data_IF_266142685501
#
_entry.id   IF_266142685501
#
_cell.length_a   1.000
_cell.length_b   1.000
_cell.length_c   1.000
_cell.angle_alpha   90.00
_cell.angle_beta   90.00
_cell.angle_gamma   90.00
#
_symmetry.space_group_name_H-M   'P 1'
#
loop_
_entity.id
_entity.type
_entity.pdbx_description
1 polymer ?
#
# COMPACT_ATOMS: atom_id res chain seq x y z
N UNK A 1 -14.34 -62.68 41.45
CA UNK A 1 -13.20 -63.73 42.11
C UNK A 1 -11.79 -63.09 42.42
N UNK A 2 -10.91 -63.06 43.33
CA UNK A 2 -9.86 -62.57 43.59
C UNK A 2 -8.45 -63.53 43.39
N UNK A 3 -7.88 -63.09 42.70
CA UNK A 3 -6.58 -63.83 42.82
C UNK A 3 -5.25 -62.54 42.73
N UNK A 4 -4.25 -63.04 43.72
CA UNK A 4 -3.45 -61.85 43.62
C UNK A 4 -2.36 -63.32 42.76
N UNK A 5 -0.66 -62.30 42.59
CA UNK A 5 0.89 -62.85 43.58
C UNK A 5 1.35 -63.79 42.53
N UNK A 6 2.64 -62.88 42.45
CA UNK A 6 4.19 -63.50 42.79
C UNK A 6 4.50 -63.96 41.70
N UNK A 7 6.30 -64.16 41.64
CA UNK A 7 7.20 -64.73 41.36
C UNK A 7 8.44 -63.89 40.09
N UNK A 8 9.05 -63.45 40.41
CA UNK A 8 10.33 -63.17 41.17
C UNK A 8 11.57 -63.92 40.17
N UNK A 9 12.47 -63.10 40.32
CA UNK A 9 14.43 -63.59 39.78
C UNK A 9 14.53 -63.46 37.87
N UNK A 10 15.07 -63.05 37.64
CA UNK A 10 16.45 -62.44 37.56
C UNK A 10 17.25 -63.53 37.21
N UNK A 11 17.77 -63.67 35.71
CA UNK A 11 19.24 -64.63 35.84
C UNK A 11 19.81 -65.08 34.10
N UNK A 12 20.83 -64.84 33.67
CA UNK A 12 20.98 -64.58 32.75
C UNK A 12 20.68 -63.55 31.44
N UNK A 13 21.79 -63.00 30.89
CA UNK A 13 22.94 -63.53 30.28
C UNK A 13 23.59 -63.27 29.29
N UNK A 14 25.15 -62.37 29.21
CA UNK A 14 25.54 -61.37 28.19
C UNK A 14 25.82 -62.15 26.79
N UNK A 15 25.61 -61.71 25.66
CA UNK A 15 26.19 -61.22 24.30
C UNK A 15 25.48 -60.97 23.47
N UNK A 16 25.95 -59.61 22.91
CA UNK A 16 25.14 -58.88 21.86
C UNK A 16 26.81 -57.96 21.00
N UNK A 17 26.76 -58.90 19.75
CA UNK A 17 28.04 -58.25 19.03
C UNK A 17 27.96 -56.81 18.32
N UNK A 18 28.86 -56.28 18.07
CA UNK A 18 28.95 -55.66 16.85
C UNK A 18 28.19 -54.63 16.31
N UNK A 19 28.72 -53.15 16.37
CA UNK A 19 28.84 -52.26 15.18
C UNK A 19 27.49 -51.61 14.44
N UNK A 20 27.28 -50.33 14.67
CA UNK A 20 26.75 -50.07 13.67
C UNK A 20 26.59 -48.01 14.50
N UNK A 21 27.73 -47.52 14.41
CA UNK A 21 27.67 -46.13 14.35
C UNK A 21 28.73 -45.47 13.74
N UNK A 22 28.10 -45.19 12.80
CA UNK A 22 28.87 -44.25 11.33
C UNK A 22 27.93 -43.33 9.87
N UNK A 23 26.59 -43.10 10.53
CA UNK A 23 25.87 -43.25 9.24
C UNK A 23 24.96 -41.90 9.56
N UNK A 24 24.80 -41.29 10.74
CA UNK A 24 23.94 -39.89 11.06
C UNK A 24 24.49 -39.12 11.00
N UNK A 25 25.94 -38.19 10.70
CA UNK A 25 26.28 -37.28 10.90
C UNK A 25 27.02 -36.48 9.34
N UNK A 26 26.42 -37.20 8.35
CA UNK A 26 26.66 -36.41 7.01
C UNK A 26 25.81 -35.96 7.03
N UNK A 27 24.46 -36.50 6.91
CA UNK A 27 22.78 -35.68 6.36
C UNK A 27 22.62 -35.24 7.78
N UNK A 28 23.18 -34.85 9.04
CA UNK A 28 22.30 -33.80 9.57
C UNK A 28 23.68 -32.70 9.15
N UNK A 29 24.67 -31.98 9.18
CA UNK A 29 25.89 -31.23 8.47
C UNK A 29 25.10 -31.35 6.97
N UNK A 30 24.82 -32.11 6.11
CA UNK A 30 24.17 -31.36 4.86
C UNK A 30 22.70 -30.15 5.12
N UNK A 31 22.17 -31.07 5.96
CA UNK A 31 20.28 -30.30 6.27
C UNK A 31 20.90 -29.29 6.58
N UNK A 32 22.01 -28.98 7.94
CA UNK A 32 22.33 -27.42 7.87
C UNK A 32 22.86 -26.79 7.00
N UNK A 33 24.01 -27.13 6.42
CA UNK A 33 23.91 -26.27 5.34
C UNK A 33 23.15 -26.62 3.99
N UNK A 34 22.42 -26.83 4.11
CA UNK A 34 21.19 -26.39 3.08
C UNK A 34 20.04 -25.40 3.40
N UNK A 35 19.96 -25.80 4.77
CA UNK A 35 18.94 -24.67 5.56
C UNK A 35 20.01 -23.41 5.78
N UNK A 36 21.33 -22.96 5.90
CA UNK A 36 21.99 -22.35 5.81
C UNK A 36 21.85 -21.45 4.69
N UNK A 37 22.08 -21.97 3.51
CA UNK A 37 21.85 -21.87 2.45
C UNK A 37 20.95 -20.92 1.72
N UNK A 38 19.56 -21.36 2.28
CA UNK A 38 18.35 -21.27 2.20
C UNK A 38 18.06 -20.02 2.69
N UNK A 39 18.18 -19.51 4.10
CA UNK A 39 18.21 -18.61 4.91
C UNK A 39 19.00 -17.04 4.24
N UNK A 40 20.48 -17.72 3.70
CA UNK A 40 20.95 -16.64 3.17
C UNK A 40 20.50 -16.24 2.00
N UNK A 41 19.93 -17.19 1.21
CA UNK A 41 19.10 -16.62 -0.29
C UNK A 41 18.18 -15.54 0.36
N UNK A 42 17.13 -15.89 1.00
CA UNK A 42 15.75 -15.13 1.64
C UNK A 42 16.59 -13.67 2.17
N UNK A 43 17.25 -14.20 3.12
CA UNK A 43 17.85 -12.56 3.58
C UNK A 43 18.52 -11.73 2.52
N UNK A 44 19.65 -12.08 1.47
CA UNK A 44 19.46 -11.36 0.31
C UNK A 44 18.23 -10.94 -0.75
N UNK A 45 17.42 -11.86 -1.00
CA UNK A 45 16.18 -11.52 -1.49
C UNK A 45 15.61 -10.73 -0.48
N UNK A 46 15.09 -10.94 0.49
CA UNK A 46 14.46 -9.72 1.48
C UNK A 46 15.22 -8.11 1.81
N UNK A 47 16.67 -7.73 1.70
CA UNK A 47 17.38 -6.69 1.01
C UNK A 47 17.08 -6.49 -0.30
N UNK A 48 17.25 -6.98 -1.34
CA UNK A 48 16.80 -6.85 -2.33
C UNK A 48 15.73 -5.66 -2.70
N UNK A 49 14.55 -6.46 -2.19
CA UNK A 49 12.77 -5.96 -1.90
C UNK A 49 13.10 -4.70 -1.30
N UNK A 50 13.71 -4.28 -0.13
CA UNK A 50 13.59 -3.30 1.18
C UNK A 50 14.96 -2.23 0.04
N UNK A 51 15.45 -2.40 -0.53
CA UNK A 51 16.21 -1.60 -1.71
C UNK A 51 15.38 -0.61 -2.90
N UNK A 52 14.22 -1.83 -3.28
CA UNK A 52 13.44 -1.47 -4.15
C UNK A 52 12.06 -0.64 -3.88
N UNK A 53 11.98 -1.28 -2.31
CA UNK A 53 10.88 -0.49 -2.02
C UNK A 53 11.45 0.14 -0.17
N UNK A 54 12.15 0.87 -0.06
CA UNK A 54 12.57 1.17 0.98
C UNK A 54 11.58 1.53 1.89
N UNK A 55 12.05 1.93 3.22
CA UNK A 55 11.47 1.95 4.44
C UNK A 55 11.48 3.72 4.35
N UNK A 56 10.74 4.03 5.44
CA UNK A 56 10.50 5.75 5.74
C UNK A 56 12.15 6.49 5.90
N UNK A 57 12.66 5.49 6.72
CA UNK A 57 14.07 6.15 7.42
C UNK A 57 14.66 6.05 6.20
N UNK A 58 14.63 5.41 5.15
CA UNK A 58 15.87 5.13 3.79
C UNK A 58 15.47 6.22 2.53
N UNK A 59 14.45 6.40 2.59
CA UNK A 59 13.52 7.61 1.97
C UNK A 59 13.79 8.98 2.15
N UNK A 60 13.70 9.02 3.48
CA UNK A 60 14.25 10.31 4.95
C UNK A 60 15.52 10.51 4.12
N UNK A 61 16.06 9.67 4.24
CA UNK A 61 17.73 9.68 3.40
C UNK A 61 18.05 10.11 2.39
N UNK A 62 17.28 9.37 1.65
CA UNK A 62 17.23 9.43 -0.31
C UNK A 62 16.78 11.11 -0.17
N UNK A 63 15.86 11.72 0.44
CA UNK A 63 15.47 12.99 0.23
C UNK A 63 16.36 14.30 0.40
N UNK A 64 17.53 13.44 1.67
CA UNK A 64 17.88 15.13 2.26
C UNK A 64 19.49 14.89 1.65
N UNK A 65 19.86 13.18 1.28
CA UNK A 65 21.12 13.30 1.14
C UNK A 65 21.46 13.73 -0.52
N UNK A 66 22.86 14.02 -1.32
CA UNK A 66 22.76 13.51 -2.81
C UNK A 66 23.10 12.11 -2.79
N UNK A 67 22.01 12.52 -3.84
CA UNK A 67 21.90 11.43 -4.44
C UNK A 67 21.00 11.05 -5.74
N UNK A 68 21.06 10.04 -6.60
CA UNK A 68 20.79 9.57 -7.93
C UNK A 68 19.40 9.08 -7.61
N UNK A 69 18.21 8.49 -6.42
CA UNK A 69 18.02 7.66 -6.21
C UNK A 69 16.44 9.07 -6.04
N UNK A 70 16.35 10.03 -5.39
CA UNK A 70 15.67 11.21 -5.55
C UNK A 70 15.15 10.95 -6.78
N UNK A 71 13.63 11.30 -6.89
CA UNK A 71 13.04 11.27 -8.16
C UNK A 71 13.04 10.23 -9.09
N UNK A 72 13.87 8.75 -9.00
CA UNK A 72 14.31 7.92 -10.12
C UNK A 72 13.26 7.05 -10.64
N UNK A 73 11.53 6.78 -10.29
CA UNK A 73 10.95 6.86 -10.85
C UNK A 73 10.16 7.64 -12.03
N UNK A 74 10.59 7.58 -13.06
CA UNK A 74 9.55 8.46 -14.56
C UNK A 74 8.92 7.55 -14.20
N UNK A 75 7.57 8.23 -15.43
CA UNK A 75 6.26 7.39 -15.75
C UNK A 75 6.54 5.99 -16.23
N UNK A 76 7.75 5.75 -17.31
CA UNK A 76 7.61 4.45 -17.34
C UNK A 76 8.61 3.36 -16.47
N UNK A 77 8.73 3.45 -15.45
CA UNK A 77 9.22 3.01 -14.15
C UNK A 77 8.53 1.89 -14.12
N UNK A 78 8.93 0.42 -13.71
CA UNK A 78 7.81 -0.74 -13.81
C UNK A 78 7.10 -0.63 -12.16
N UNK A 79 7.74 0.12 -11.11
CA UNK A 79 7.37 0.46 -10.07
C UNK A 79 7.13 1.86 -9.52
N UNK A 80 6.63 2.38 -11.13
CA UNK A 80 5.87 4.05 -11.04
C UNK A 80 4.45 3.55 -10.18
N UNK A 81 4.37 4.71 -9.13
CA UNK A 81 3.38 4.56 -8.50
C UNK A 81 3.10 3.39 -7.30
N UNK A 82 3.84 2.49 -7.07
CA UNK A 82 4.03 1.19 -6.47
C UNK A 82 4.47 1.96 -4.86
N UNK A 83 3.62 2.10 -3.70
CA UNK A 83 3.76 2.68 -2.59
C UNK A 83 3.93 1.29 -1.80
N UNK A 84 4.81 1.31 -0.64
CA UNK A 84 4.96 0.39 0.55
C UNK A 84 3.99 0.61 1.61
N UNK A 85 3.10 0.35 2.26
CA UNK A 85 2.08 0.35 3.01
C UNK A 85 2.74 -0.23 4.84
N UNK A 86 4.06 -1.30 4.51
CA UNK A 86 4.34 -1.56 5.87
C UNK A 86 5.20 -2.42 5.12
N UNK A 87 5.61 -3.44 6.80
CA UNK A 87 6.27 -4.71 6.12
C UNK A 87 5.77 -6.29 7.28
N UNK A 88 6.08 -7.17 6.66
CA UNK A 88 5.22 -8.45 7.07
C UNK A 88 6.49 -9.57 6.87
N UNK A 89 6.21 -10.75 7.58
CA UNK A 89 6.56 -11.79 6.99
C UNK A 89 5.73 -12.22 6.16
N UNK A 90 7.00 -12.61 5.28
CA UNK A 90 6.17 -13.22 3.46
C UNK A 90 6.82 -14.99 3.72
N UNK A 91 6.06 -15.41 2.73
CA UNK A 91 6.44 -16.86 2.55
C UNK A 91 7.03 -16.44 0.80
N UNK A 92 8.64 -17.08 0.73
CA UNK A 92 8.94 -17.26 -0.96
C UNK A 92 8.27 -17.97 -1.65
N UNK A 93 8.45 -17.67 -3.34
CA UNK A 93 7.94 -18.81 -3.65
C UNK A 93 8.47 -20.41 -3.89
N UNK A 94 9.89 -20.71 -3.28
CA UNK A 94 10.00 -21.67 -3.10
C UNK A 94 9.90 -22.60 -1.36
N UNK A 95 9.04 -21.69 -0.84
CA UNK A 95 8.37 -22.12 0.80
C UNK A 95 9.46 -21.46 1.92
N UNK A 96 10.64 -20.55 1.25
CA UNK A 96 11.10 -19.75 2.09
C UNK A 96 10.64 -18.75 3.31
N UNK A 97 10.81 -18.59 4.48
CA UNK A 97 10.32 -16.94 4.74
C UNK A 97 11.09 -15.80 4.98
N UNK A 98 10.48 -15.05 4.15
CA UNK A 98 11.30 -13.96 3.38
C UNK A 98 10.82 -12.93 5.07
N UNK A 99 11.52 -12.30 6.00
CA UNK A 99 11.37 -11.78 7.11
C UNK A 99 11.40 -10.47 7.00
N UNK A 100 10.06 -9.73 7.49
CA UNK A 100 9.99 -8.08 7.24
C UNK A 100 9.85 -7.36 5.96
N UNK A 101 9.49 -8.58 4.87
CA UNK A 101 9.26 -8.20 3.34
C UNK A 101 8.42 -6.79 3.35
N UNK A 102 8.64 -5.77 2.28
CA UNK A 102 7.93 -4.87 2.21
C UNK A 102 6.24 -5.18 1.47
N UNK A 103 5.53 -4.51 2.22
CA UNK A 103 4.20 -4.82 1.76
C UNK A 103 3.59 -4.09 0.77
N UNK A 104 3.38 -3.66 -0.58
CA UNK A 104 3.21 -3.05 -1.31
C UNK A 104 1.93 -2.81 -2.12
N UNK A 105 1.70 -1.97 -2.79
CA UNK A 105 0.53 -1.54 -3.56
C UNK A 105 0.52 -0.84 -4.86
N UNK A 106 0.24 -1.18 -6.08
CA UNK A 106 0.77 -0.74 -7.27
C UNK A 106 -1.00 -0.02 -7.64
N UNK A 107 -1.09 1.30 -7.50
CA UNK A 107 -1.76 2.47 -7.42
C UNK A 107 -2.48 2.59 -9.01
N UNK A 108 -1.45 1.50 -10.10
CA UNK A 108 -2.00 1.66 -11.80
C UNK A 108 -2.37 0.79 -11.90
N UNK A 109 -2.50 -0.40 -11.10
CA UNK A 109 -2.96 -1.72 -10.39
C UNK A 109 -4.18 -1.75 -10.55
N UNK A 110 -4.64 -1.23 -9.14
CA UNK A 110 -5.87 -1.29 -7.74
C UNK A 110 -6.48 0.01 -8.65
N UNK A 111 -6.09 1.35 -9.66
CA UNK A 111 -6.74 2.52 -9.54
C UNK A 111 -6.70 3.43 -8.34
N UNK A 112 -7.39 3.48 -7.21
CA UNK A 112 -7.64 3.80 -5.94
C UNK A 112 -7.39 3.29 -4.75
N UNK A 113 -6.76 3.55 -3.58
CA UNK A 113 -6.37 2.75 -2.04
C UNK A 113 -7.25 4.11 -1.38
N UNK A 114 -7.96 3.17 -1.16
CA UNK A 114 -8.78 3.10 0.57
C UNK A 114 -7.67 2.84 1.76
N UNK A 115 -7.68 4.09 2.55
CA UNK A 115 -7.04 3.35 3.92
C UNK A 115 -8.09 3.71 5.77
N UNK A 116 -8.39 2.82 6.09
CA UNK A 116 -8.98 2.85 7.28
C UNK A 116 -8.90 2.78 8.85
N UNK A 117 -8.91 2.72 10.09
CA UNK A 117 -8.79 2.91 10.78
C UNK A 117 -7.98 3.93 11.78
N UNK A 118 -7.87 4.06 13.26
CA UNK A 118 -7.35 5.16 14.17
C UNK A 118 -7.08 6.06 13.78
N UNK A 119 -7.49 7.53 13.80
CA UNK A 119 -6.98 8.61 13.31
C UNK A 119 -5.46 8.73 13.02
N UNK A 120 -4.91 8.40 14.36
CA UNK A 120 -3.36 8.60 14.28
C UNK A 120 -3.13 7.17 13.42
N UNK A 121 -2.68 6.67 13.06
CA UNK A 121 -2.42 5.16 12.51
C UNK A 121 -2.63 6.01 10.82
N UNK A 122 -3.79 6.09 10.55
CA UNK A 122 -4.46 6.24 9.05
C UNK A 122 -3.79 7.68 8.79
N UNK A 123 -3.63 8.27 9.18
CA UNK A 123 -3.01 9.78 8.95
C UNK A 123 -1.76 9.44 9.30
N UNK A 124 -0.70 8.78 9.84
CA UNK A 124 0.33 8.78 10.21
C UNK A 124 0.86 7.89 8.59
N UNK A 125 0.36 6.86 8.13
CA UNK A 125 0.49 5.67 7.02
C UNK A 125 0.21 6.41 5.42
N UNK A 126 -1.01 7.21 5.83
CA UNK A 126 -0.88 8.30 4.42
C UNK A 126 -0.03 9.39 4.14
N UNK A 127 0.61 9.86 5.28
CA UNK A 127 1.87 11.20 5.26
C UNK A 127 2.95 9.78 4.89
N UNK A 128 2.87 9.05 5.63
CA UNK A 128 4.56 8.21 4.55
C UNK A 128 4.30 7.64 3.16
N UNK A 129 2.97 7.26 2.77
CA UNK A 129 2.50 7.15 0.96
C UNK A 129 2.52 8.16 0.24
N UNK A 130 2.29 9.55 0.83
CA UNK A 130 2.84 10.76 -0.10
C UNK A 130 4.31 11.33 0.35
N UNK A 131 4.49 11.25 1.40
CA UNK A 131 6.34 11.32 1.24
C UNK A 131 6.73 10.03 0.34
N UNK A 132 6.54 9.08 0.28
CA UNK A 132 7.08 7.60 -0.81
C UNK A 132 7.20 8.40 -2.06
N UNK A 133 5.82 8.60 -2.41
CA UNK A 133 5.46 9.26 -3.60
C UNK A 133 6.23 10.55 -4.16
N UNK A 134 6.40 11.19 -3.34
CA UNK A 134 7.12 12.88 -3.82
C UNK A 134 8.65 12.48 -3.77
N UNK A 135 9.42 11.81 -2.56
CA UNK A 135 10.41 11.29 -2.89
C UNK A 135 10.57 10.72 -4.26
N UNK A 136 10.27 9.76 -4.49
CA UNK A 136 10.65 8.60 -5.72
C UNK A 136 10.15 9.33 -6.94
N UNK A 137 8.71 10.18 -7.12
CA UNK A 137 8.92 10.36 -8.46
C UNK A 137 8.77 12.09 -8.48
N UNK A 138 9.49 13.21 -9.98
CA UNK A 138 9.61 13.76 -9.77
C UNK A 138 8.22 15.19 -9.98
N UNK A 139 8.22 16.15 -9.60
CA UNK A 139 6.86 17.11 -9.69
C UNK A 139 6.17 17.12 -11.56
N UNK A 140 7.17 16.87 -12.21
CA UNK A 140 6.69 16.86 -13.47
C UNK A 140 5.95 15.78 -14.07
N UNK A 141 6.54 14.48 -13.33
CA UNK A 141 5.88 13.47 -13.79
C UNK A 141 4.73 12.77 -12.89
N UNK A 142 4.33 13.85 -11.65
CA UNK A 142 3.43 13.25 -10.33
C UNK A 142 3.16 14.72 -9.82
N UNK A 143 1.75 14.58 -9.90
CA UNK A 143 0.66 15.90 -9.07
C UNK A 143 0.37 15.25 -7.95
N UNK A 144 0.33 16.04 -7.28
CA UNK A 144 -0.74 15.57 -5.64
C UNK A 144 -1.46 16.83 -5.36
N UNK A 145 -2.38 16.71 -5.31
CA UNK A 145 -3.91 17.17 -4.70
C UNK A 145 -4.30 17.09 -3.77
N UNK A 146 -4.15 17.49 -2.48
CA UNK A 146 -4.77 17.37 -1.66
C UNK A 146 -6.67 18.14 -1.38
N UNK A 147 -7.74 17.69 -0.87
CA UNK A 147 -8.75 17.81 -0.41
C UNK A 147 -9.09 16.83 1.53
N UNK A 148 -9.00 18.40 2.01
CA UNK A 148 -9.55 18.14 3.02
C UNK A 148 -10.04 19.08 4.02
N UNK A 149 -10.51 18.72 5.27
CA UNK A 149 -11.10 19.98 5.96
C UNK A 149 -10.48 20.86 6.68
N UNK A 150 -10.46 22.29 6.88
CA UNK A 150 -9.72 22.88 8.09
C UNK A 150 -9.35 22.34 9.06
N UNK A 151 -10.03 21.84 9.96
CA UNK A 151 -9.71 20.84 11.16
C UNK A 151 -8.59 19.86 10.98
N UNK A 152 -8.07 19.80 9.38
CA UNK A 152 -6.99 18.96 9.32
C UNK A 152 -5.76 19.55 8.91
N UNK A 153 -5.75 20.73 9.34
CA UNK A 153 -4.33 21.62 8.41
C UNK A 153 -3.24 21.59 8.92
N UNK A 154 -3.45 21.39 10.26
CA UNK A 154 -2.29 21.31 10.85
C UNK A 154 -1.54 19.64 10.48
N UNK A 155 -2.27 18.86 10.33
CA UNK A 155 -1.68 17.47 9.61
C UNK A 155 -1.29 17.20 8.31
N UNK A 156 -1.58 18.42 7.61
CA UNK A 156 -1.56 18.10 6.18
C UNK A 156 -0.44 19.65 5.79
N UNK A 157 0.17 20.38 6.46
CA UNK A 157 0.36 22.08 6.39
C UNK A 157 1.52 21.55 5.68
N UNK A 158 2.60 21.03 6.50
CA UNK A 158 3.82 20.30 5.41
C UNK A 158 3.58 20.13 3.77
N UNK A 159 2.33 19.70 3.17
CA UNK A 159 2.73 19.80 2.04
C UNK A 159 2.68 20.89 0.71
N UNK A 160 2.56 22.23 2.27
CA UNK A 160 2.69 23.54 1.09
C UNK A 160 3.87 23.59 0.36
N UNK A 161 5.14 23.11 1.42
CA UNK A 161 6.84 22.80 1.23
C UNK A 161 7.16 21.84 -0.08
N UNK A 162 6.23 20.73 -0.52
CA UNK A 162 6.10 20.40 -1.71
C UNK A 162 6.32 20.84 -3.07
N UNK A 163 7.26 20.49 -3.98
CA UNK A 163 6.78 20.98 -5.82
C UNK A 163 5.75 20.23 -6.08
N UNK A 164 5.37 18.78 -5.77
CA UNK A 164 4.29 18.58 -6.24
C UNK A 164 2.43 18.96 -6.20
N UNK A 165 2.60 20.10 -5.14
CA UNK A 165 1.28 20.90 -4.86
C UNK A 165 1.21 22.24 -5.93
N UNK A 166 2.48 21.89 -6.39
CA UNK A 166 2.27 23.79 -7.59
C UNK A 166 1.65 23.46 -8.90
N UNK A 167 0.25 24.32 -9.36
CA UNK A 167 -0.67 24.30 -10.13
C UNK A 167 0.29 24.15 -11.94
N UNK A 168 1.57 23.35 -12.21
CA UNK A 168 2.45 23.57 -13.13
C UNK A 168 1.58 23.19 -14.51
N UNK A 169 -0.09 22.89 -14.40
CA UNK A 169 -0.40 22.46 -15.76
C UNK A 169 -1.64 23.68 -15.68
N UNK A 170 -1.58 24.78 -15.72
CA UNK A 170 -2.62 25.85 -16.01
C UNK A 170 -3.78 25.96 -14.92
N UNK A 171 -3.70 25.34 -14.01
CA UNK A 171 -4.66 25.23 -12.66
C UNK A 171 -4.95 26.89 -12.17
N UNK A 172 -6.38 27.21 -11.69
CA UNK A 172 -6.28 28.50 -11.01
C UNK A 172 -6.09 28.53 -9.84
N UNK A 173 -5.33 28.32 -8.83
CA UNK A 173 -4.88 28.63 -7.51
C UNK A 173 -3.95 28.50 -7.42
N UNK A 174 -2.83 28.67 -6.09
CA UNK A 174 -1.96 28.88 -5.75
C UNK A 174 -0.71 27.27 -5.44
N UNK A 175 -1.99 27.06 -4.76
CA UNK A 175 -1.21 25.23 -4.51
C UNK A 175 -2.48 24.22 -4.59
N UNK A 176 -2.39 23.10 -5.20
CA UNK A 176 -3.39 22.38 -5.28
C UNK A 176 -4.06 21.68 -3.94
N UNK A 177 -4.15 22.69 -2.97
CA UNK A 177 -4.47 21.81 -1.50
C UNK A 177 -5.72 22.88 -1.36
N UNK A 178 -6.86 21.95 -1.08
CA UNK A 178 -8.72 22.42 -0.27
C UNK A 178 -8.76 22.18 0.67
N UNK A 179 -8.98 23.13 1.33
CA UNK A 179 -9.38 23.03 3.08
C UNK A 179 -10.98 23.34 3.23
N UNK A 180 -11.49 23.79 2.38
CA UNK A 180 -12.64 24.17 2.33
C UNK A 180 -13.70 24.29 1.07
N UNK A 181 -15.18 23.96 0.92
CA UNK A 181 -16.25 23.86 0.22
C UNK A 181 -16.13 24.60 -1.15
N UNK A 182 -15.40 25.60 -1.34
CA UNK A 182 -15.27 26.41 -2.15
C UNK A 182 -13.63 26.08 -3.21
N UNK A 183 -12.68 25.51 -2.93
CA UNK A 183 -11.52 24.46 -3.15
C UNK A 183 -12.03 23.71 -3.25
N UNK A 184 -12.47 22.96 -2.60
CA UNK A 184 -12.38 21.37 -2.82
C UNK A 184 -13.14 20.79 -4.02
N UNK A 185 -14.44 22.08 -4.17
CA UNK A 185 -15.39 21.98 -5.41
C UNK A 185 -14.53 22.07 -6.61
N UNK A 186 -13.47 23.82 -6.42
CA UNK A 186 -13.04 23.93 -7.82
C UNK A 186 -11.52 22.82 -8.28
N UNK A 187 -11.09 21.49 -7.45
CA UNK A 187 -9.91 21.21 -7.42
C UNK A 187 -10.32 19.46 -7.75
N UNK A 188 -11.96 19.45 -7.44
CA UNK A 188 -13.17 18.28 -8.17
C UNK A 188 -12.82 18.82 -9.68
N UNK A 189 -13.58 19.80 -10.02
CA UNK A 189 -13.88 20.57 -11.13
C UNK A 189 -12.70 20.46 -12.17
N UNK A 190 -11.87 20.56 -11.87
CA UNK A 190 -10.48 20.34 -12.66
C UNK A 190 -10.40 18.97 -12.83
N UNK A 191 -10.62 18.60 -11.98
CA UNK A 191 -10.25 16.98 -12.18
C UNK A 191 -11.30 15.88 -13.04
N UNK A 192 -12.05 16.61 -12.84
CA UNK A 192 -13.60 16.06 -14.00
C UNK A 192 -12.97 16.61 -14.81
N UNK A 193 -12.92 18.00 -15.36
CA UNK A 193 -12.77 18.22 -16.80
C UNK A 193 -11.75 16.91 -17.45
N UNK A 194 -10.63 16.99 -16.82
CA UNK A 194 -9.33 15.93 -17.14
C UNK A 194 -9.88 15.06 -17.87
N UNK A 195 -10.65 14.22 -16.86
CA UNK A 195 -11.82 12.81 -17.38
C UNK A 195 -12.46 13.24 -18.67
N UNK A 196 -13.36 13.79 -18.95
CA UNK A 196 -14.24 14.71 -19.96
C UNK A 196 -13.22 14.54 -20.99
N UNK A 197 -12.03 15.41 -21.55
CA UNK A 197 -11.02 15.82 -22.34
C UNK A 197 -10.39 14.19 -22.49
N UNK A 198 -10.54 13.31 -21.51
CA UNK A 198 -9.93 12.35 -21.63
C UNK A 198 -10.36 10.93 -22.72
N UNK A 199 -9.93 9.74 -22.45
CA UNK A 199 -10.54 8.67 -22.98
C UNK A 199 -11.05 8.31 -22.73
N UNK A 200 -12.29 8.53 -21.91
CA UNK A 200 -13.67 8.22 -21.67
C UNK A 200 -14.53 9.25 -22.21
N UNK A 201 -13.88 10.07 -21.85
CA UNK A 201 -14.92 11.60 -22.63
C UNK A 201 -15.68 11.57 -21.98
N UNK A 202 -16.66 12.89 -22.04
CA UNK A 202 -18.17 13.24 -20.64
C UNK A 202 -18.65 12.21 -20.19
N UNK A 203 -18.97 10.89 -20.82
CA UNK A 203 -19.37 9.96 -20.45
C UNK A 203 -18.46 8.96 -19.11
N UNK A 204 -17.39 9.82 -18.75
CA UNK A 204 -16.53 8.90 -17.81
C UNK A 204 -17.54 8.37 -16.01
N UNK A 205 -18.54 9.28 -15.90
CA UNK A 205 -18.94 9.10 -14.89
C UNK A 205 -19.89 7.89 -14.52
N UNK A 206 -20.31 7.34 -16.07
CA UNK A 206 -21.34 5.95 -16.06
C UNK A 206 -20.32 4.98 -16.66
N UNK A 207 -19.07 5.23 -17.52
CA UNK A 207 -18.05 4.31 -17.79
C UNK A 207 -18.17 2.58 -16.85
N UNK A 208 -17.90 1.92 -17.38
CA UNK A 208 -18.11 0.71 -17.04
C UNK A 208 -16.67 0.55 -16.30
N UNK A 209 -16.21 -0.19 -15.15
CA UNK A 209 -14.86 -0.29 -14.49
C UNK A 209 -14.05 -1.18 -15.48
N UNK A 210 -14.25 -1.60 -16.55
CA UNK A 210 -13.78 -2.48 -17.38
C UNK A 210 -13.16 -1.81 -18.75
N UNK A 211 -14.22 -0.93 -18.95
CA UNK A 211 -13.61 0.64 -19.80
C UNK A 211 -12.63 1.56 -19.13
N UNK A 212 -12.91 1.58 -17.81
CA UNK A 212 -11.90 2.66 -17.54
C UNK A 212 -10.58 1.90 -16.84
N UNK A 213 -10.43 0.43 -16.32
CA UNK A 213 -9.39 -0.22 -16.65
C UNK A 213 -8.54 -0.30 -17.56
N UNK A 214 -9.06 -0.88 -19.13
CA UNK A 214 -8.56 -0.62 -20.05
C UNK A 214 -7.92 0.79 -20.53
N UNK A 215 -8.49 1.76 -20.44
CA UNK A 215 -8.33 3.66 -20.75
C UNK A 215 -7.26 3.72 -19.92
N UNK A 216 -7.03 3.01 -18.61
CA UNK A 216 -5.89 3.28 -17.24
C UNK A 216 -4.45 2.13 -17.61
N UNK A 217 -4.71 1.06 -18.59
CA UNK A 217 -3.89 0.54 -18.71
C UNK A 217 -2.70 0.95 -20.02
N UNK A 218 -3.44 2.41 -20.92
CA UNK A 218 -2.90 2.54 -21.77
C UNK A 218 -2.24 4.10 -21.20
N UNK A 219 -2.68 4.49 -19.56
CA UNK A 219 -1.68 5.63 -19.82
C UNK A 219 -0.24 5.98 -19.10
N UNK A 220 0.32 6.59 -20.25
CA UNK A 220 1.69 7.14 -19.62
C UNK A 220 2.21 8.57 -19.35
N UNK A 221 1.69 8.42 -17.92
CA UNK A 221 1.68 9.86 -17.22
C UNK A 221 1.52 11.15 -17.56
N UNK A 222 1.36 12.18 -17.67
CA UNK A 222 1.74 12.14 -15.85
C UNK A 222 0.64 11.83 -14.91
N UNK A 223 0.96 11.48 -13.85
CA UNK A 223 0.44 11.11 -12.87
C UNK A 223 -0.37 11.71 -11.77
N UNK A 224 -1.92 12.19 -11.20
CA UNK A 224 -2.36 13.20 -10.34
C UNK A 224 -2.69 11.80 -9.21
N UNK A 225 -2.07 12.28 -7.74
CA UNK A 225 -2.57 11.49 -6.73
C UNK A 225 -3.21 12.65 -5.98
N UNK A 226 -4.73 12.04 -5.89
CA UNK A 226 -5.83 12.36 -4.98
C UNK A 226 -5.71 12.30 -3.55
N UNK A 227 -5.53 13.02 -2.44
CA UNK A 227 -5.59 12.52 -0.88
C UNK A 227 -6.62 13.23 -0.65
N UNK A 228 -7.82 12.52 0.11
CA UNK A 228 -9.18 12.67 0.59
C UNK A 228 -8.86 12.22 1.86
N UNK A 229 -8.84 13.36 2.76
CA UNK A 229 -9.07 13.15 4.16
C UNK A 229 -10.19 13.73 5.12
N UNK A 230 -11.56 13.51 4.68
CA UNK A 230 -12.83 14.37 4.84
C UNK A 230 -13.24 14.86 3.29
N UNK A 231 -13.61 15.38 3.55
CA UNK A 231 -14.12 16.40 2.10
C UNK A 231 -15.24 17.42 2.71
N UNK A 232 -14.66 18.80 2.33
CA UNK A 232 -15.54 19.93 2.51
C UNK A 232 -16.82 19.72 1.50
N UNK A 233 -17.94 20.18 1.59
CA UNK A 233 -18.85 20.49 0.44
C UNK A 233 -19.78 19.71 0.23
N UNK A 234 -20.99 19.72 -0.51
CA UNK A 234 -22.15 19.06 -0.93
C UNK A 234 -22.31 17.27 -0.81
N UNK A 235 -22.80 16.96 -0.96
CA UNK A 235 -23.13 15.66 -1.02
C UNK A 235 -23.10 15.02 -2.49
N UNK A 236 -23.10 16.05 -3.45
CA UNK A 236 -22.66 15.25 -4.87
C UNK A 236 -21.17 15.83 -5.32
N UNK A 237 -20.65 16.26 -4.57
CA UNK A 237 -19.36 16.61 -4.34
C UNK A 237 -18.61 15.12 -3.97
N UNK A 238 -19.02 14.60 -3.18
CA UNK A 238 -18.68 13.34 -2.55
C UNK A 238 -19.08 12.19 -3.44
N UNK A 239 -20.16 12.37 -4.38
CA UNK A 239 -20.73 11.59 -5.56
C UNK A 239 -19.37 10.93 -6.18
N UNK A 240 -18.92 13.00 -6.25
CA UNK A 240 -17.75 12.84 -8.06
C UNK A 240 -16.84 12.30 -7.11
N UNK A 241 -16.22 12.60 -5.86
CA UNK A 241 -15.07 11.61 -5.61
C UNK A 241 -15.28 9.80 -5.72
N UNK A 242 -16.33 9.85 -5.17
CA UNK A 242 -16.22 8.28 -5.47
C UNK A 242 -16.34 7.80 -6.58
N UNK A 243 -17.25 8.23 -8.09
CA UNK A 243 -16.44 8.37 -9.27
C UNK A 243 -15.60 8.53 -9.77
N UNK A 244 -14.87 9.23 -8.85
CA UNK A 244 -13.00 9.75 -9.55
C UNK A 244 -12.47 8.42 -9.30
N UNK A 245 -12.81 8.04 -7.45
CA UNK A 245 -11.78 6.80 -7.51
C UNK A 245 -12.43 5.48 -8.39
N UNK A 246 -12.99 5.32 -9.01
CA UNK A 246 -13.44 4.14 -9.67
C UNK A 246 -12.80 4.63 -11.22
N UNK A 247 -13.62 5.81 -11.71
CA UNK A 247 -12.62 5.94 -13.06
C UNK A 247 -11.28 7.09 -13.55
N UNK A 248 -10.91 7.01 -12.53
CA UNK A 248 -9.93 8.46 -12.50
C UNK A 248 -8.52 7.84 -12.68
N UNK A 249 -8.25 6.86 -12.82
CA UNK A 249 -7.41 5.76 -13.35
C UNK A 249 -7.41 6.07 -14.74
N UNK A 250 -8.58 6.03 -15.50
CA UNK A 250 -8.28 6.31 -17.19
C UNK A 250 -7.36 7.58 -17.03
N UNK A 251 -7.47 8.60 -17.02
CA UNK A 251 -6.65 9.81 -16.91
C UNK A 251 -5.73 9.45 -16.14
N UNK A 252 -4.97 8.99 -15.62
CA UNK A 252 -3.82 8.65 -14.47
C UNK A 252 -3.85 9.58 -13.05
N UNK A 253 -5.25 9.78 -13.09
CA UNK A 253 -5.53 10.39 -11.48
C UNK A 253 -5.88 9.08 -10.66
N UNK A 254 -5.65 9.35 -9.14
CA UNK A 254 -5.50 7.76 -8.40
C UNK A 254 -5.77 8.27 -7.03
N UNK A 255 -6.80 8.07 -6.58
CA UNK A 255 -7.27 8.86 -5.46
C UNK A 255 -6.80 7.53 -3.67
N UNK A 256 -6.17 8.86 -2.57
CA UNK A 256 -5.80 8.18 -1.23
C UNK A 256 -7.12 8.43 -0.67
N UNK A 257 -7.86 7.78 -0.38
CA UNK A 257 -8.94 7.94 0.26
C UNK A 257 -8.83 7.21 1.87
N UNK A 258 -9.11 8.43 3.05
CA UNK A 258 -9.61 8.04 4.45
C UNK A 258 -10.31 7.64 4.89
N UNK A 259 -10.38 7.38 5.85
CA UNK A 259 -11.67 6.97 6.69
C UNK A 259 -11.19 6.76 7.97
N UNK A 260 -11.25 7.02 8.94
CA UNK A 260 -11.58 7.22 10.44
C UNK A 260 -12.92 6.06 10.70
N UNK A 261 -11.90 5.16 11.66
CA UNK A 261 -13.07 3.78 11.64
C UNK A 261 -12.08 2.91 13.07
N UNK A 262 -13.03 2.47 14.39
CA UNK A 262 -12.40 1.62 15.34
C UNK A 262 -11.28 1.33 14.42
N UNK A 263 -10.30 0.36 15.40
CA UNK A 263 -9.25 -0.43 15.37
C UNK A 263 -9.99 -1.96 15.18
N UNK A 264 -9.58 -2.85 14.23
CA UNK A 264 -10.52 -4.13 13.95
C UNK A 264 -9.58 -4.59 15.14
N UNK A 265 -10.37 -5.61 16.14
CA UNK A 265 -10.20 -6.49 17.35
C UNK A 265 -10.94 -8.33 17.30
N UNK A 266 -10.43 -9.00 18.63
CA UNK A 266 -11.63 -9.98 18.36
C UNK A 266 -13.04 -9.78 18.84
N UNK A 267 -13.13 -8.55 19.21
CA UNK A 267 -14.53 -7.98 19.77
C UNK A 267 -14.84 -6.86 18.75
N UNK A 268 -14.53 -6.51 18.05
CA UNK A 268 -14.89 -6.03 16.51
C UNK A 268 -14.20 -6.61 15.29
N UNK A 269 -15.12 -7.30 14.80
CA UNK A 269 -14.69 -7.94 13.81
C UNK A 269 -14.60 -7.17 12.54
N UNK A 270 -13.57 -7.47 11.61
CA UNK A 270 -13.01 -6.21 10.42
C UNK A 270 -14.53 -5.92 9.97
N UNK A 271 -15.12 -7.07 9.16
CA UNK A 271 -16.24 -6.36 8.63
C UNK A 271 -17.01 -5.17 9.38
N UNK A 272 -16.96 -5.21 10.67
CA UNK A 272 -17.68 -4.13 11.35
C UNK A 272 -16.87 -2.78 10.87
N UNK A 273 -15.49 -2.83 11.72
CA UNK A 273 -14.43 -1.77 11.34
C UNK A 273 -15.14 -1.19 9.75
N UNK A 274 -15.04 -2.24 8.60
CA UNK A 274 -15.02 -1.77 7.58
C UNK A 274 -16.35 -0.84 7.29
N UNK A 275 -17.73 -1.23 7.49
CA UNK A 275 -19.08 -0.81 7.02
C UNK A 275 -18.66 0.46 8.10
N UNK A 276 -18.02 1.05 9.28
CA UNK A 276 -17.82 2.49 9.43
C UNK A 276 -16.93 3.08 8.77
N UNK A 277 -16.06 2.42 8.19
CA UNK A 277 -15.01 3.24 7.40
C UNK A 277 -15.81 3.63 6.18
N UNK A 278 -16.54 2.73 5.26
CA UNK A 278 -17.88 2.97 4.26
C UNK A 278 -18.76 4.27 4.55
N UNK A 279 -18.91 4.08 5.90
CA UNK A 279 -19.85 5.25 6.18
C UNK A 279 -19.50 6.40 6.18
N UNK A 280 -18.30 6.32 6.56
CA UNK A 280 -17.32 7.66 7.23
C UNK A 280 -16.62 8.21 5.65
N UNK A 281 -16.40 7.85 4.48
CA UNK A 281 -15.96 8.03 3.08
C UNK A 281 -16.28 7.45 2.22
N UNK A 282 -17.02 8.71 1.62
CA UNK A 282 -17.40 7.55 -0.18
C UNK A 282 -15.95 7.86 -0.99
N UNK A 283 -15.03 7.84 -0.85
CA UNK A 283 -13.99 8.15 -1.65
C UNK A 283 -13.31 6.46 -0.97
N UNK A 284 -13.33 6.49 0.27
CA UNK A 284 -13.24 5.24 0.90
C UNK A 284 -13.63 3.89 0.23
N UNK A 285 -15.52 4.22 0.48
CA UNK A 285 -16.23 3.23 0.12
C UNK A 285 -15.85 2.95 -1.77
N UNK A 286 -15.80 3.81 -2.23
CA UNK A 286 -15.20 3.29 -3.86
C UNK A 286 -13.92 3.23 -4.17
N UNK A 287 -12.88 2.82 -3.05
CA UNK A 287 -11.53 2.48 -3.32
C UNK A 287 -11.92 1.16 -3.26
N UNK A 288 -10.55 0.43 -3.95
CA UNK A 288 -10.57 -1.20 -3.78
C UNK A 288 -12.21 -2.28 -4.48
N UNK A 289 -12.76 -1.72 -5.19
CA UNK A 289 -13.89 -2.48 -5.39
C UNK A 289 -13.75 -3.56 -6.66
N UNK A 290 -13.60 -4.46 -6.12
CA UNK A 290 -13.95 -5.83 -7.19
C UNK A 290 -14.61 -6.46 -6.98
N UNK A 291 -15.86 -6.35 -7.92
CA UNK A 291 -16.65 -7.78 -8.09
C UNK A 291 -15.47 -8.46 -9.23
N UNK A 292 -15.69 -9.50 -8.75
CA UNK A 292 -15.64 -11.33 -9.52
C UNK A 292 -16.82 -11.34 -9.53
#
# INVERSE_FOLDING_TARGET
MRWTHRGRRLGGGDRGLGAAVGRGKAAERGGVREDRGAAARAAAEAEALQRRWPDPATLLMTALGPGSRLWERAPGHPDALTVRLGSADQLAPDGGLLPAAPVTVDLRQCGSLGLAGPRARVAGLARSVVAQLAALHSPAALEIVLISGEERLAEWSWLGWLPHVQPLRGQDCRLLLAYDAEQATARTEELTRRLEDGPLGPGWASASPAAARSAAARHFGPYTVVVVDGAPGPAALHDTLARLAVSGSAAGIHLLGLAEAPAASPTSPLPMSYEAARSASAAFAACGWRPC
#
